data_IF_439894342134
#
_entry.id   IF_439894342134
#
_cell.length_a   1.000
_cell.length_b   1.000
_cell.length_c   1.000
_cell.angle_alpha   90.00
_cell.angle_beta   90.00
_cell.angle_gamma   90.00
#
_symmetry.space_group_name_H-M   'P 1'
#
loop_
_entity.id
_entity.type
_entity.pdbx_description
1 polymer ?
#
# COMPACT_ATOMS: atom_id res chain seq x y z
N UNK A 1 16.52 24.97 -20.56
CA UNK A 1 16.34 23.56 -20.17
C UNK A 1 15.06 23.18 -18.86
N UNK A 2 13.98 23.19 -19.37
CA UNK A 2 13.12 22.76 -18.16
C UNK A 2 13.15 21.22 -17.64
N UNK A 3 12.95 20.86 -16.39
CA UNK A 3 13.18 19.54 -16.42
C UNK A 3 11.71 18.98 -16.79
N UNK A 4 11.57 17.56 -17.09
CA UNK A 4 10.75 17.08 -17.17
C UNK A 4 10.75 16.64 -16.10
N UNK A 5 9.36 16.87 -15.23
CA UNK A 5 8.85 16.50 -13.66
C UNK A 5 8.44 15.03 -14.40
N UNK A 6 8.78 14.22 -13.82
CA UNK A 6 8.71 12.96 -14.10
C UNK A 6 7.64 12.74 -13.60
N UNK A 7 6.06 12.57 -13.86
CA UNK A 7 5.04 12.09 -13.87
C UNK A 7 5.01 10.73 -12.54
N UNK A 8 5.56 9.97 -13.38
CA UNK A 8 5.93 9.08 -12.31
C UNK A 8 5.60 8.68 -10.94
N UNK A 9 6.40 9.60 -10.19
CA UNK A 9 6.34 9.71 -8.59
C UNK A 9 5.11 10.13 -7.54
N UNK A 10 4.23 10.95 -8.61
CA UNK A 10 3.11 11.69 -7.97
C UNK A 10 1.77 10.51 -7.49
N UNK A 11 1.46 9.52 -8.29
CA UNK A 11 0.75 8.19 -8.20
C UNK A 11 1.64 7.30 -6.92
N UNK A 12 3.07 6.94 -6.92
CA UNK A 12 3.85 6.32 -5.29
C UNK A 12 3.50 7.05 -4.51
N UNK A 13 3.59 8.47 -4.27
CA UNK A 13 3.36 8.76 -2.68
C UNK A 13 1.91 8.39 -1.83
N UNK A 14 0.70 8.37 -3.00
CA UNK A 14 -0.41 8.05 -2.64
C UNK A 14 -0.67 6.60 -2.22
N UNK A 15 0.58 5.93 -2.81
CA UNK A 15 0.46 4.44 -2.62
C UNK A 15 1.28 4.23 -1.48
N UNK A 16 2.19 4.57 -1.52
CA UNK A 16 2.96 4.29 0.43
C UNK A 16 2.44 5.14 1.28
N UNK A 17 1.57 6.42 1.68
CA UNK A 17 0.98 6.42 2.47
C UNK A 17 -0.61 5.59 2.72
N UNK A 18 -1.16 5.10 1.75
CA UNK A 18 -1.72 3.78 2.28
C UNK A 18 -0.97 2.62 2.33
N UNK A 19 0.25 2.60 2.16
CA UNK A 19 0.64 1.07 2.49
C UNK A 19 1.17 1.58 4.12
N UNK A 20 1.81 2.56 4.44
CA UNK A 20 2.31 3.00 5.85
C UNK A 20 0.73 2.88 6.82
N UNK A 21 -0.43 2.99 5.95
CA UNK A 21 -1.30 3.21 6.76
C UNK A 21 -2.28 1.62 7.32
N UNK A 22 -2.09 0.71 6.03
CA UNK A 22 -2.71 -0.67 6.24
C UNK A 22 -1.38 -0.98 7.06
N UNK A 23 -0.10 -1.10 7.30
CA UNK A 23 0.39 -1.76 8.00
C UNK A 23 0.51 -1.17 9.34
N UNK A 24 0.25 -0.32 9.83
CA UNK A 24 0.01 0.30 11.08
C UNK A 24 -1.36 -0.51 11.77
N UNK A 25 -2.19 0.17 10.85
CA UNK A 25 -3.77 -0.54 11.08
C UNK A 25 -3.73 -2.32 11.42
N UNK A 26 -2.84 -2.48 10.78
CA UNK A 26 -3.09 -4.44 10.62
C UNK A 26 -1.96 -4.90 11.16
N UNK A 27 -1.16 -4.36 11.78
CA UNK A 27 0.72 -4.96 12.09
C UNK A 27 1.25 -5.55 11.13
N UNK A 28 0.71 -5.32 10.16
CA UNK A 28 1.66 -6.16 8.69
C UNK A 28 2.90 -5.04 8.70
N UNK A 29 4.01 -5.93 7.68
CA UNK A 29 4.76 -5.11 7.33
C UNK A 29 4.63 -4.09 6.12
N UNK A 30 4.83 -3.03 5.87
CA UNK A 30 4.86 -2.06 4.70
C UNK A 30 4.87 -2.40 3.47
N UNK A 31 5.86 -3.54 2.75
CA UNK A 31 6.16 -4.65 1.72
C UNK A 31 5.00 -5.31 1.65
N UNK A 32 4.33 -6.00 2.88
CA UNK A 32 3.22 -6.74 2.50
C UNK A 32 1.95 -5.82 2.38
N UNK A 33 1.54 -4.74 3.08
CA UNK A 33 1.09 -3.71 2.30
C UNK A 33 1.14 -3.49 1.10
N UNK A 34 2.15 -2.77 0.45
CA UNK A 34 2.51 -2.27 -0.72
C UNK A 34 1.86 -3.31 -2.00
N UNK A 35 2.42 -4.78 -1.75
CA UNK A 35 2.06 -5.96 -2.63
C UNK A 35 0.54 -6.13 -2.46
N UNK A 36 -0.32 -6.17 -1.49
CA UNK A 36 -1.49 -6.20 -2.05
C UNK A 36 -2.28 -5.27 -1.94
N UNK A 37 -1.72 -3.82 -2.01
CA UNK A 37 -2.49 -2.59 -2.43
C UNK A 37 -1.98 -2.81 -4.23
N UNK A 38 -1.29 -3.48 -4.33
CA UNK A 38 -0.46 -3.38 -6.13
C UNK A 38 -1.47 -4.45 -6.83
N UNK A 39 -1.98 -6.14 -5.85
CA UNK A 39 -2.77 -6.61 -6.16
C UNK A 39 -4.02 -6.96 -6.44
N UNK A 40 -4.71 -6.18 -4.99
CA UNK A 40 -6.22 -6.24 -5.36
C UNK A 40 -6.63 -4.67 -5.37
N UNK A 41 -5.85 -3.76 -5.53
CA UNK A 41 -5.83 -2.19 -5.45
C UNK A 41 -5.89 -1.41 -4.24
N UNK A 42 -6.76 -0.68 -4.16
CA UNK A 42 -6.71 0.69 -3.11
C UNK A 42 -8.15 0.67 -2.13
N UNK A 43 -8.92 -0.67 -2.50
CA UNK A 43 -10.20 -0.48 -1.72
C UNK A 43 -9.42 -1.13 -0.15
N UNK A 44 -10.02 0.11 0.74
CA UNK A 44 -9.47 -0.18 2.13
C UNK A 44 -10.35 -1.06 2.86
N UNK A 45 -11.56 -1.66 2.61
CA UNK A 45 -12.08 -2.70 3.27
C UNK A 45 -11.25 -4.16 2.96
N UNK A 46 -11.14 -4.26 1.70
CA UNK A 46 -10.60 -5.27 0.80
C UNK A 46 -9.26 -5.52 1.72
N UNK A 47 -8.41 -4.74 1.54
CA UNK A 47 -6.70 -4.43 1.96
C UNK A 47 -7.45 -4.96 3.47
N UNK A 48 -7.72 -4.68 4.58
CA UNK A 48 -8.06 -4.79 6.16
C UNK A 48 -8.17 -6.01 6.00
N UNK A 49 -9.38 -6.97 5.33
CA UNK A 49 -9.85 -8.26 5.23
C UNK A 49 -8.45 -9.04 4.92
N UNK A 50 -7.51 -8.66 3.65
CA UNK A 50 -6.15 -9.22 3.65
C UNK A 50 -5.33 -9.30 4.25
N UNK A 51 -4.88 -8.19 4.82
CA UNK A 51 -4.16 -7.94 5.99
C UNK A 51 -4.09 -8.90 7.11
N UNK A 52 -5.94 -9.05 7.46
CA UNK A 52 -5.67 -9.54 8.51
C UNK A 52 -5.35 -11.41 8.52
N UNK A 53 -5.80 -11.47 7.49
CA UNK A 53 -5.99 -12.75 7.02
C UNK A 53 -3.82 -13.06 6.86
N UNK A 54 -3.37 -12.15 6.15
CA UNK A 54 -1.96 -12.77 6.35
C UNK A 54 -1.56 -12.46 7.64
N UNK A 55 -1.81 -11.71 8.73
CA UNK A 55 -0.72 -11.63 9.82
C UNK A 55 -1.30 -13.17 10.71
N UNK A 56 -2.73 -13.27 10.19
CA UNK A 56 -2.98 -14.81 11.41
C UNK A 56 -2.22 -16.21 10.38
N UNK A 57 -1.19 -15.46 9.29
CA UNK A 57 -0.39 -17.18 9.08
C UNK A 57 0.39 -17.19 9.53
N UNK A 58 1.16 -16.07 10.06
CA UNK A 58 2.27 -15.94 10.90
C UNK A 58 2.69 -16.13 12.17
#
# INVERSE_FOLDING_TARGET
>A
MWPTINDGDEHQAPLKLLADRLARETGISEDEAERLIKLIGTDWNSLLREAKFLKGRH
#
